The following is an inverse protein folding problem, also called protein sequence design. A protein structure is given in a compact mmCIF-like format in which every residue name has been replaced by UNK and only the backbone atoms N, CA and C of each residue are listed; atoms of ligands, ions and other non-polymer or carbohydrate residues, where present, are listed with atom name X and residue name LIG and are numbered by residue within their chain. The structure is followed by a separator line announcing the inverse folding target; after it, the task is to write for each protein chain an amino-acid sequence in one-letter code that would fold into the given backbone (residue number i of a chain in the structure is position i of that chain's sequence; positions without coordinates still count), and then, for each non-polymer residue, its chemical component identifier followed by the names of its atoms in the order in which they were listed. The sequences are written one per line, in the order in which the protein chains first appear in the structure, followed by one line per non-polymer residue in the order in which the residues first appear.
data_IF_663379642294
#
_entry.id   IF_663379642294
#
_cell.length_a   1.000
_cell.length_b   1.000
_cell.length_c   1.000
_cell.angle_alpha   90.00
_cell.angle_beta   90.00
_cell.angle_gamma   90.00
#
_symmetry.space_group_name_H-M   'P 1'
#
loop_
_entity.id
_entity.type
_entity.pdbx_description
1 polymer ?
#
# COMPACT_ATOMS: atom_id res chain seq x y z
N UNK A 1 82.64 -12.57 -34.64
CA UNK A 1 82.25 -11.19 -33.44
C UNK A 1 82.00 -10.30 -34.60
N UNK A 2 80.90 -9.65 -34.72
CA UNK A 2 79.46 -9.62 -33.92
C UNK A 2 78.31 -9.63 -34.64
N UNK A 3 77.60 -10.49 -34.44
CA UNK A 3 76.46 -11.21 -34.93
C UNK A 3 75.15 -10.45 -34.68
N UNK A 4 74.55 -10.09 -36.10
CA UNK A 4 73.26 -10.91 -36.92
C UNK A 4 71.85 -10.24 -35.56
N UNK A 5 70.96 -9.80 -36.64
CA UNK A 5 69.96 -10.02 -37.46
C UNK A 5 68.76 -9.35 -37.25
N UNK A 6 67.73 -9.11 -38.35
CA UNK A 6 67.71 -9.63 -39.66
C UNK A 6 66.35 -8.34 -40.66
N UNK A 7 66.73 -8.16 -41.78
CA UNK A 7 65.92 -8.38 -42.91
C UNK A 7 64.04 -7.89 -42.58
N UNK A 8 63.56 -7.15 -43.99
CA UNK A 8 64.04 -6.81 -44.93
C UNK A 8 62.49 -5.83 -45.49
N UNK A 9 63.04 -5.09 -46.34
CA UNK A 9 61.90 -4.72 -47.51
C UNK A 9 60.69 -4.14 -46.90
N UNK A 10 60.57 -2.79 -47.58
CA UNK A 10 59.50 -2.35 -48.53
C UNK A 10 58.56 -3.30 -49.54
N UNK A 11 57.40 -2.84 -49.21
CA UNK A 11 56.15 -3.61 -50.23
C UNK A 11 55.30 -3.51 -49.58
N UNK A 12 54.45 -2.19 -50.81
CA UNK A 12 53.37 -2.28 -50.85
C UNK A 12 51.93 -2.42 -50.41
N UNK A 13 50.73 -1.63 -50.30
CA UNK A 13 49.15 -1.29 -50.67
C UNK A 13 48.75 -2.36 -49.86
N UNK A 14 47.12 -1.50 -49.43
CA UNK A 14 46.19 -0.85 -49.64
C UNK A 14 45.18 -0.15 -49.14
N UNK A 15 44.30 0.73 -49.92
CA UNK A 15 43.17 1.12 -49.07
C UNK A 15 42.20 0.03 -49.24
N UNK A 16 41.61 -0.07 -47.51
CA UNK A 16 40.46 -0.54 -47.19
C UNK A 16 39.45 0.13 -46.30
N UNK A 17 38.66 0.31 -46.34
CA UNK A 17 37.32 0.78 -45.87
C UNK A 17 36.96 0.85 -44.74
N UNK A 18 36.42 1.53 -43.87
CA UNK A 18 36.13 1.86 -42.87
C UNK A 18 34.94 1.29 -42.11
N UNK A 19 35.20 -0.56 -41.64
CA UNK A 19 34.51 -0.67 -40.91
C UNK A 19 33.49 -0.35 -39.38
N UNK A 20 32.43 -0.01 -39.98
CA UNK A 20 31.62 0.50 -38.59
C UNK A 20 31.01 -0.02 -37.55
N UNK A 21 32.31 0.28 -36.54
CA UNK A 21 32.05 0.15 -34.85
C UNK A 21 30.57 1.12 -34.56
N UNK A 22 29.39 0.16 -34.48
CA UNK A 22 28.31 0.68 -33.77
C UNK A 22 28.84 0.88 -32.48
N UNK A 23 28.86 2.23 -31.65
CA UNK A 23 28.80 2.41 -29.76
C UNK A 23 27.88 1.54 -29.44
N UNK A 24 27.96 0.47 -28.95
CA UNK A 24 27.07 0.21 -27.70
C UNK A 24 26.42 1.11 -27.14
N UNK A 25 25.10 1.41 -26.94
CA UNK A 25 24.06 2.50 -26.21
C UNK A 25 24.15 1.52 -24.98
N UNK A 26 24.41 1.29 -24.32
CA UNK A 26 24.73 1.07 -22.82
C UNK A 26 25.02 2.10 -22.08
N UNK A 27 23.99 2.87 -20.77
CA UNK A 27 24.24 4.30 -20.08
C UNK A 27 23.23 5.18 -20.74
N UNK A 28 22.06 5.34 -19.95
CA UNK A 28 21.29 6.25 -19.85
C UNK A 28 20.40 6.03 -18.57
N UNK A 29 20.47 6.25 -17.58
CA UNK A 29 19.30 6.36 -16.73
C UNK A 29 19.19 5.29 -15.38
N UNK A 30 19.72 4.37 -15.44
CA UNK A 30 19.70 3.67 -13.79
C UNK A 30 19.43 5.03 -12.75
N UNK A 31 19.73 5.83 -13.10
CA UNK A 31 19.95 6.97 -11.38
C UNK A 31 18.64 8.00 -11.34
N UNK A 32 17.51 8.18 -12.26
CA UNK A 32 16.33 8.40 -12.50
C UNK A 32 14.99 7.80 -12.30
N UNK A 33 15.29 6.88 -12.34
CA UNK A 33 14.15 5.21 -11.82
C UNK A 33 13.26 6.15 -10.63
N UNK A 34 12.14 6.72 -10.47
CA UNK A 34 11.52 7.05 -9.29
C UNK A 34 11.26 5.84 -8.18
N UNK A 35 11.53 5.95 -6.81
CA UNK A 35 11.53 4.93 -6.04
C UNK A 35 10.21 4.44 -5.86
N UNK A 36 10.16 3.05 -5.45
CA UNK A 36 8.38 2.37 -5.17
C UNK A 36 7.24 2.59 -4.77
N UNK A 37 7.94 3.36 -3.86
CA UNK A 37 7.00 4.10 -2.59
C UNK A 37 6.34 5.74 -3.02
N UNK A 38 7.12 5.88 -4.33
CA UNK A 38 6.56 7.10 -5.04
C UNK A 38 5.93 6.93 -6.11
N UNK A 39 6.11 5.79 -6.95
CA UNK A 39 5.14 5.25 -7.81
C UNK A 39 4.01 4.83 -7.21
N UNK A 40 3.79 4.08 -5.92
CA UNK A 40 2.71 4.08 -5.68
C UNK A 40 1.59 5.12 -4.78
N UNK A 41 2.64 6.00 -4.25
CA UNK A 41 1.79 7.44 -3.63
C UNK A 41 1.26 7.97 -5.26
N UNK A 42 2.02 7.95 -6.18
CA UNK A 42 1.18 9.06 -7.78
C UNK A 42 0.56 7.74 -7.79
N UNK A 43 -0.21 6.72 -7.82
CA UNK A 43 -1.24 5.76 -8.10
C UNK A 43 -2.45 6.38 -6.93
N UNK A 44 -2.07 6.91 -6.23
CA UNK A 44 -2.93 7.07 -4.92
C UNK A 44 -3.37 8.50 -5.18
N UNK A 45 -2.79 9.57 -5.90
CA UNK A 45 -3.21 10.53 -5.96
C UNK A 45 -3.61 10.68 -7.31
N UNK A 46 -3.61 9.79 -8.46
CA UNK A 46 -4.35 9.62 -9.47
C UNK A 46 -5.99 8.97 -8.92
N UNK A 47 -6.65 8.38 -8.06
CA UNK A 47 -6.94 8.27 -7.22
C UNK A 47 -7.50 9.41 -6.55
N UNK A 48 -7.16 9.78 -5.95
CA UNK A 48 -7.62 11.41 -5.43
C UNK A 48 -8.27 12.25 -5.60
N UNK A 49 -7.99 12.67 -7.23
CA UNK A 49 -8.17 13.40 -8.39
C UNK A 49 -9.47 12.95 -9.06
N UNK A 50 -9.34 11.28 -9.07
CA UNK A 50 -10.50 10.61 -10.02
C UNK A 50 -11.65 10.93 -8.99
N UNK A 51 -11.53 10.79 -7.94
CA UNK A 51 -12.53 10.89 -6.53
C UNK A 51 -13.40 11.70 -6.40
N UNK A 52 -12.55 13.31 -6.32
CA UNK A 52 -12.53 14.81 -6.30
C UNK A 52 -13.71 15.14 -7.54
N UNK A 53 -13.57 14.17 -8.85
CA UNK A 53 -14.50 14.50 -9.29
C UNK A 53 -15.85 13.92 -9.52
N UNK A 54 -15.98 12.80 -8.70
CA UNK A 54 -17.62 12.11 -8.47
C UNK A 54 -18.54 13.19 -7.74
N UNK A 55 -19.91 13.07 -8.18
CA UNK A 55 -20.34 14.10 -7.58
C UNK A 55 -20.52 13.33 -6.29
N UNK A 56 -20.94 14.02 -4.96
CA UNK A 56 -20.97 13.72 -3.29
C UNK A 56 -22.22 13.20 -3.36
N UNK A 57 -22.23 12.32 -2.26
CA UNK A 57 -23.27 11.38 -2.36
C UNK A 57 -24.28 12.18 -1.47
N UNK A 58 -25.61 11.96 -2.19
CA UNK A 58 -26.50 13.09 -1.71
C UNK A 58 -26.81 12.93 -0.22
N UNK A 59 -26.44 11.58 0.67
CA UNK A 59 -26.74 11.48 2.55
C UNK A 59 -25.51 11.69 2.80
N UNK A 60 -24.24 11.60 2.11
CA UNK A 60 -23.14 11.47 3.20
C UNK A 60 -22.26 12.85 2.97
N UNK A 61 -22.88 13.97 3.81
CA UNK A 61 -21.85 15.48 3.96
C UNK A 61 -20.95 15.42 4.13
N UNK A 62 -19.98 14.57 5.00
CA UNK A 62 -18.92 14.58 5.40
C UNK A 62 -17.86 13.55 4.68
N UNK A 63 -16.91 13.48 3.74
CA UNK A 63 -16.11 12.63 3.41
C UNK A 63 -14.69 13.53 3.72
N UNK A 64 -13.58 12.40 4.54
CA UNK A 64 -12.49 12.91 4.69
C UNK A 64 -11.44 12.32 3.30
N UNK A 65 -10.28 12.53 3.40
CA UNK A 65 -9.55 11.86 2.50
C UNK A 65 -8.47 11.94 3.57
N UNK A 66 -7.81 11.01 4.79
CA UNK A 66 -6.18 11.02 4.89
C UNK A 66 -5.36 11.21 4.23
N UNK A 67 -5.34 10.58 3.08
CA UNK A 67 -3.92 10.60 2.06
C UNK A 67 -3.58 11.83 2.04
N UNK A 68 -4.73 12.55 1.78
CA UNK A 68 -4.38 14.83 1.43
C UNK A 68 -4.04 14.77 2.58
N UNK A 69 -5.38 15.47 3.88
CA UNK A 69 -4.61 16.29 4.90
C UNK A 69 -3.52 15.23 6.07
N UNK A 70 -3.16 14.10 5.77
CA UNK A 70 -2.23 13.59 6.60
C UNK A 70 -1.39 12.81 5.50
N UNK A 71 -1.12 13.82 4.55
CA UNK A 71 -0.22 13.43 3.61
C UNK A 71 1.01 12.89 3.89
N UNK A 72 1.60 13.90 5.10
CA UNK A 72 3.31 14.19 5.44
C UNK A 72 3.50 12.52 5.78
N UNK A 73 2.79 12.03 7.28
CA UNK A 73 2.96 10.69 7.46
C UNK A 73 2.62 9.84 6.26
N UNK A 74 1.33 9.78 5.68
CA UNK A 74 1.33 8.73 4.85
C UNK A 74 2.31 8.31 3.41
N UNK A 75 2.86 9.57 3.82
CA UNK A 75 4.06 9.78 2.89
C UNK A 75 5.29 9.00 3.22
N UNK A 76 6.02 9.16 4.67
CA UNK A 76 6.51 8.65 5.68
C UNK A 76 6.90 6.96 5.51
N UNK A 77 5.27 6.56 5.73
CA UNK A 77 4.90 5.24 5.73
C UNK A 77 5.21 4.43 4.84
N UNK A 78 4.77 4.80 3.62
CA UNK A 78 5.01 4.35 2.56
C UNK A 78 6.77 4.35 1.44
N UNK A 79 6.96 5.79 2.10
CA UNK A 79 9.14 5.35 1.46
C UNK A 79 9.82 4.54 3.17
N UNK A 80 9.27 4.27 4.04
CA UNK A 80 9.59 3.59 5.43
C UNK A 80 9.66 2.23 4.74
N UNK A 81 8.16 1.87 4.20
CA UNK A 81 7.79 0.39 3.93
C UNK A 81 7.63 0.26 2.86
N UNK A 82 8.14 0.80 1.56
CA UNK A 82 7.83 0.26 0.61
C UNK A 82 9.29 0.44 -0.19
N UNK A 83 10.13 -0.50 0.21
CA UNK A 83 11.53 -0.19 -0.31
C UNK A 83 11.53 -1.29 -1.17
N UNK A 84 10.70 -2.32 -1.50
CA UNK A 84 10.86 -2.83 -3.01
C UNK A 84 9.19 -4.11 -2.92
N UNK A 85 9.22 -4.85 -3.97
CA UNK A 85 8.47 -5.29 -3.84
C UNK A 85 7.59 -6.08 -2.79
N UNK A 86 6.46 -6.40 -2.33
CA UNK A 86 5.74 -7.20 -1.30
C UNK A 86 5.25 -7.90 -1.69
N UNK A 87 5.88 -9.44 -1.29
CA UNK A 87 5.82 -10.87 -1.50
C UNK A 87 3.92 -10.83 -0.85
N UNK A 88 3.63 -10.50 0.03
CA UNK A 88 2.31 -10.40 0.87
C UNK A 88 1.89 -9.50 1.43
N UNK A 89 0.51 -8.77 0.71
CA UNK A 89 -0.14 -7.67 0.89
C UNK A 89 -1.36 -8.02 1.78
N UNK A 90 -2.02 -7.35 2.41
CA UNK A 90 -3.02 -6.97 3.49
C UNK A 90 -3.77 -5.96 2.74
N UNK A 91 -5.08 -6.23 2.60
CA UNK A 91 -6.03 -5.07 1.84
C UNK A 91 -7.08 -4.94 2.83
N UNK A 92 -7.12 -3.64 3.28
CA UNK A 92 -8.53 -3.56 4.69
C UNK A 92 -9.52 -2.90 3.69
N UNK A 93 -10.53 -2.53 3.95
CA UNK A 93 -11.46 -1.57 3.66
C UNK A 93 -11.41 -0.72 3.04
N UNK A 94 -11.73 1.13 4.15
CA UNK A 94 -11.55 2.22 4.14
C UNK A 94 -10.81 2.40 5.76
N UNK A 95 -10.62 4.08 5.65
CA UNK A 95 -9.99 4.46 6.83
C UNK A 95 -11.34 4.36 8.24
N UNK A 96 -10.82 3.75 8.97
CA UNK A 96 -11.25 4.21 10.46
C UNK A 96 -11.61 5.55 11.18
N UNK A 97 -12.32 6.14 11.67
CA UNK A 97 -12.35 7.17 12.17
C UNK A 97 -11.52 7.80 13.26
N UNK A 98 -10.65 7.07 14.30
CA UNK A 98 -10.22 7.08 15.09
C UNK A 98 -8.43 6.70 14.29
N UNK A 99 -8.68 5.69 13.77
CA UNK A 99 -7.44 5.22 13.09
C UNK A 99 -6.22 6.05 11.59
N UNK A 100 -6.37 5.53 10.77
CA UNK A 100 -6.41 6.37 9.37
C UNK A 100 -6.68 7.54 9.30
N UNK A 101 -7.90 8.13 9.37
CA UNK A 101 -8.60 9.33 9.65
C UNK A 101 -7.92 9.93 10.52
N UNK A 102 -7.40 10.10 11.64
CA UNK A 102 -6.08 10.51 12.39
C UNK A 102 -4.82 10.58 12.10
N UNK A 103 -4.59 9.65 11.60
CA UNK A 103 -3.04 8.98 11.02
C UNK A 103 -2.70 8.92 10.04
N UNK A 104 -3.04 9.43 8.78
CA UNK A 104 -3.03 8.61 7.34
C UNK A 104 -2.44 7.22 7.24
N UNK A 105 -1.98 6.34 8.38
CA UNK A 105 -1.87 4.74 8.23
C UNK A 105 -2.95 3.88 8.36
N UNK A 106 -2.90 2.74 7.18
CA UNK A 106 -4.18 1.80 7.22
C UNK A 106 -3.99 0.96 8.62
N UNK A 107 -4.82 1.13 9.22
CA UNK A 107 -5.33 0.36 10.78
C UNK A 107 -4.25 0.74 11.38
N UNK A 108 -4.15 2.45 11.54
CA UNK A 108 -3.39 3.11 12.23
C UNK A 108 -3.89 3.92 13.52
N UNK A 109 -3.82 2.91 14.11
CA UNK A 109 -4.19 3.59 16.20
C UNK A 109 -2.47 4.32 16.48
N UNK A 110 -3.20 5.72 16.91
CA UNK A 110 -2.11 6.73 17.31
C UNK A 110 -0.96 6.33 18.01
N UNK A 111 -1.31 5.32 19.02
CA UNK A 111 -0.11 4.41 19.40
C UNK A 111 0.62 3.60 18.92
N UNK A 112 -0.25 2.96 17.73
CA UNK A 112 0.60 1.97 16.45
C UNK A 112 1.70 2.58 16.37
N UNK A 113 1.32 3.57 15.48
CA UNK A 113 1.92 5.16 14.35
C UNK A 113 3.22 5.60 15.16
N UNK A 114 3.07 6.39 16.65
CA UNK A 114 4.04 6.71 17.35
C UNK A 114 5.19 6.02 17.89
N UNK A 115 4.66 5.06 18.71
CA UNK A 115 5.60 3.94 18.93
C UNK A 115 6.18 2.71 18.76
N UNK A 116 5.32 2.39 18.11
CA UNK A 116 5.78 0.97 17.09
C UNK A 116 6.48 1.49 15.51
N UNK A 117 5.69 2.18 15.21
CA UNK A 117 6.30 2.49 13.87
C UNK A 117 6.94 3.87 13.68
N UNK A 118 7.42 4.26 14.80
CA UNK A 118 8.33 5.53 14.89
C UNK A 118 7.87 6.73 13.90
N UNK A 119 7.08 7.11 13.62
CA UNK A 119 6.20 8.14 12.80
C UNK A 119 6.00 9.33 13.22
N UNK A 120 6.15 10.54 13.16
CA UNK A 120 5.96 11.62 13.57
C UNK A 120 5.72 12.68 12.40
N UNK A 121 5.22 13.58 12.56
CA UNK A 121 4.13 14.90 11.56
C UNK A 121 3.45 15.49 11.70
N UNK A 122 2.96 16.51 10.73
CA UNK A 122 1.97 17.04 11.06
C UNK A 122 0.35 16.24 10.36
N UNK A 123 -0.90 16.67 11.13
CA UNK A 123 -2.30 16.04 10.46
C UNK A 123 -3.14 17.87 10.25
N UNK A 124 -3.10 17.79 8.94
CA UNK A 124 -4.09 19.24 8.75
C UNK A 124 -5.53 18.57 8.41
N UNK A 125 -6.20 19.77 8.50
CA UNK A 125 -7.79 19.05 8.54
C UNK A 125 -8.53 19.00 7.32
N UNK A 126 -9.62 17.96 7.37
CA UNK A 126 -10.45 17.83 6.36
C UNK A 126 -11.14 19.27 5.79
N UNK A 127 -11.33 19.84 4.59
CA UNK A 127 -12.15 20.78 4.38
C UNK A 127 -13.19 21.12 5.48
N UNK A 128 -13.56 20.31 5.31
CA UNK A 128 -15.19 19.84 6.35
C UNK A 128 -15.42 19.02 7.53
N UNK A 129 -15.28 19.54 8.55
CA UNK A 129 -15.09 18.67 9.75
C UNK A 129 -16.53 18.46 10.27
N UNK A 130 -16.90 17.14 10.50
CA UNK A 130 -17.96 17.18 11.39
C UNK A 130 -18.09 17.51 12.83
N UNK A 131 -18.51 17.97 13.79
CA UNK A 131 -18.31 17.73 15.27
C UNK A 131 -18.20 16.77 15.84
N UNK A 132 -18.59 15.86 15.62
CA UNK A 132 -18.43 14.59 16.48
C UNK A 132 -17.21 13.43 15.98
N UNK A 133 -16.69 14.19 14.97
CA UNK A 133 -15.68 13.77 14.51
C UNK A 133 -14.53 14.61 13.93
N UNK A 134 -13.78 15.04 15.00
CA UNK A 134 -12.13 16.08 14.76
C UNK A 134 -11.74 15.52 14.55
N UNK A 135 -10.68 15.80 13.75
CA UNK A 135 -8.88 15.19 13.24
C UNK A 135 -7.93 16.11 14.43
N UNK A 136 -7.64 15.34 15.11
CA UNK A 136 -6.96 15.75 16.20
C UNK A 136 -5.36 15.20 15.65
N UNK A 137 -4.78 14.61 14.71
CA UNK A 137 -3.88 13.49 14.24
C UNK A 137 -3.33 12.67 15.43
N UNK A 138 -2.13 12.98 15.72
CA UNK A 138 -1.34 12.01 16.31
C UNK A 138 -1.56 12.61 18.17
N UNK A 139 -2.43 13.35 18.45
CA UNK A 139 -3.02 13.90 20.05
C UNK A 139 -4.23 12.87 20.11
N UNK A 140 -5.10 12.25 18.95
CA UNK A 140 -6.12 11.82 19.09
C UNK A 140 -5.99 10.44 20.34
N UNK A 141 -6.53 10.39 21.57
CA UNK A 141 -6.48 9.46 22.24
C UNK A 141 -7.62 8.48 22.50
N UNK A 142 -8.18 8.65 21.57
CA UNK A 142 -9.32 7.83 21.47
C UNK A 142 -8.83 6.35 20.73
N UNK A 143 -8.70 5.26 21.28
CA UNK A 143 -8.20 4.01 20.68
C UNK A 143 -8.84 3.76 19.00
N UNK A 144 -8.25 2.96 18.43
CA UNK A 144 -9.06 2.10 17.39
C UNK A 144 -9.02 0.53 17.23
N UNK A 145 -9.82 -0.21 17.74
CA UNK A 145 -9.68 -1.35 18.14
C UNK A 145 -9.23 -2.19 17.18
N UNK A 146 -9.68 -1.89 15.80
CA UNK A 146 -9.11 -2.86 14.87
C UNK A 146 -7.80 -3.25 14.60
N UNK A 147 -6.97 -2.05 14.63
CA UNK A 147 -5.91 -1.13 14.30
C UNK A 147 -4.61 -1.88 15.29
N UNK A 148 -5.67 -1.91 16.67
CA UNK A 148 -4.89 -2.25 17.59
C UNK A 148 -4.56 -3.84 17.73
N UNK A 149 -5.85 -4.35 17.33
CA UNK A 149 -5.55 -5.92 17.12
C UNK A 149 -4.71 -6.32 16.26
N UNK A 150 -5.11 -5.82 14.92
CA UNK A 150 -4.38 -5.66 13.58
C UNK A 150 -2.94 -6.13 14.05
N UNK A 151 -2.25 -4.84 14.26
CA UNK A 151 -0.60 -4.47 14.29
C UNK A 151 -0.04 -5.27 15.56
N UNK A 152 -0.86 -5.22 16.67
CA UNK A 152 -0.20 -5.75 17.86
C UNK A 152 0.22 -7.64 17.66
N UNK A 153 -0.88 -7.96 16.55
CA UNK A 153 -0.92 -9.38 16.44
C UNK A 153 0.01 -9.72 15.31
N UNK A 154 0.52 -8.92 14.66
CA UNK A 154 0.97 -8.64 13.35
C UNK A 154 2.53 -8.57 13.79
N UNK A 155 3.25 -7.22 14.80
CA UNK A 155 4.21 -7.16 15.36
C UNK A 155 5.04 -8.15 16.25
N UNK A 156 4.02 -8.62 17.01
CA UNK A 156 4.22 -9.93 17.87
C UNK A 156 4.91 -10.93 17.08
N UNK A 157 3.83 -11.60 15.92
CA UNK A 157 4.15 -12.21 14.96
C UNK A 157 5.28 -12.45 14.08
N UNK A 158 6.21 -11.47 13.79
CA UNK A 158 6.99 -10.43 13.13
C UNK A 158 8.21 -10.16 13.83
N UNK A 159 8.15 -9.99 15.28
CA UNK A 159 8.84 -9.39 16.45
C UNK A 159 8.83 -7.49 15.98
N UNK A 160 8.82 -7.24 15.08
CA UNK A 160 9.36 -6.13 15.00
C UNK A 160 9.18 -5.74 13.25
N UNK A 161 8.78 -3.89 13.22
CA UNK A 161 7.63 -3.68 12.10
C UNK A 161 8.90 -3.67 10.73
N UNK A 162 10.40 -3.96 11.14
CA UNK A 162 11.57 -4.05 10.21
C UNK A 162 11.02 -5.42 9.65
N UNK A 163 11.50 -6.58 10.38
CA UNK A 163 11.19 -7.43 9.60
C UNK A 163 9.81 -7.91 8.81
N UNK A 164 9.13 -7.62 9.32
CA UNK A 164 7.37 -7.74 9.26
C UNK A 164 7.59 -7.00 7.40
N UNK A 165 8.21 -5.71 7.45
CA UNK A 165 7.99 -4.68 6.37
C UNK A 165 9.05 -5.14 4.74
N UNK A 166 9.97 -6.29 5.13
CA UNK A 166 10.64 -6.53 4.02
C UNK A 166 9.84 -7.07 3.31
N UNK A 167 9.01 -8.17 3.64
CA UNK A 167 7.90 -8.94 2.79
C UNK A 167 6.52 -8.60 2.72
N UNK A 168 5.72 -7.66 4.10
CA UNK A 168 4.42 -7.51 3.91
C UNK A 168 4.20 -6.15 3.57
N UNK A 169 3.26 -5.99 3.61
CA UNK A 169 2.40 -4.48 3.55
C UNK A 169 0.95 -3.91 3.97
N UNK A 170 1.01 -3.04 4.45
CA UNK A 170 -0.93 -3.04 5.11
C UNK A 170 -1.65 -1.76 4.03
N UNK A 171 -2.38 -1.92 3.41
CA UNK A 171 -3.18 -0.98 2.60
C UNK A 171 -4.60 -1.17 2.66
N UNK A 172 -5.31 -0.04 1.99
CA UNK A 172 -6.82 0.10 2.23
C UNK A 172 -7.01 0.54 0.93
N UNK A 173 -8.24 -0.69 0.82
CA UNK A 173 -8.84 -0.24 -0.67
C UNK A 173 -8.91 1.06 -1.08
N UNK A 174 -9.89 1.52 -0.31
CA UNK A 174 -10.81 2.90 -0.31
C UNK A 174 -9.89 3.84 0.63
N UNK A 175 -9.33 5.04 0.16
CA UNK A 175 -8.78 5.90 0.57
C UNK A 175 -9.96 7.06 2.13
N UNK A 176 -10.90 7.24 1.33
CA UNK A 176 -12.15 7.80 1.86
C UNK A 176 -12.50 7.33 3.32
N UNK A 177 -12.81 7.74 4.25
CA UNK A 177 -13.60 7.90 5.36
C UNK A 177 -14.99 8.89 4.57
N UNK A 178 -16.59 7.97 5.76
CA UNK A 178 -17.49 8.71 5.27
C UNK A 178 -18.23 8.75 6.72
N UNK A 179 -18.83 9.96 6.54
CA UNK A 179 -19.93 10.40 8.15
C UNK A 179 -21.65 10.66 7.85
N UNK A 180 -22.12 10.23 8.27
CA UNK A 180 -23.80 10.97 8.04
C UNK A 180 -23.52 12.27 8.79
N UNK A 181 -24.47 12.88 8.91
CA UNK A 181 -25.20 14.06 9.46
C UNK A 181 -24.92 14.05 10.71
N UNK A 182 -25.10 12.44 11.42
CA UNK A 182 -25.41 12.21 12.77
C UNK A 182 -23.82 12.26 12.86
N UNK A 183 -22.97 12.31 12.72
CA UNK A 183 -21.54 11.73 12.44
C UNK A 183 -21.12 10.15 12.56
N UNK A 184 -22.58 8.88 12.04
CA UNK A 184 -22.19 7.83 12.06
C UNK A 184 -21.23 7.25 11.20
N UNK A 185 -20.76 6.47 11.14
CA UNK A 185 -19.47 5.86 10.17
C UNK A 185 -20.55 5.37 9.09
N UNK A 186 -19.87 5.65 7.96
CA UNK A 186 -20.80 4.80 6.74
C UNK A 186 -19.86 4.60 6.02
N UNK A 187 -19.82 2.91 5.99
CA UNK A 187 -18.71 2.06 5.29
C UNK A 187 -19.22 2.08 3.27
N UNK A 188 -18.17 1.73 2.55
CA UNK A 188 -18.21 1.94 1.38
C UNK A 188 -19.69 0.93 0.70
N UNK A 189 -19.78 -0.27 1.48
CA UNK A 189 -20.52 -1.17 1.57
C UNK A 189 -21.91 -0.46 1.63
N UNK A 190 -21.95 0.43 2.47
CA UNK A 190 -23.48 1.37 2.57
C UNK A 190 -24.00 2.32 2.24
N UNK A 191 -22.97 2.49 1.15
CA UNK A 191 -23.35 4.02 0.24
C UNK A 191 -24.38 3.49 -0.77
N UNK A 192 -25.08 4.13 -1.45
CA UNK A 192 -25.90 3.98 -2.34
C UNK A 192 -25.93 4.45 -3.82
N UNK A 193 -26.64 4.14 -4.80
CA UNK A 193 -26.61 4.75 -5.99
C UNK A 193 -25.26 4.57 -7.01
N UNK A 194 -25.08 5.28 -7.63
CA UNK A 194 -23.72 5.28 -9.00
C UNK A 194 -22.53 5.55 -8.62
N UNK A 195 -22.70 6.55 -7.16
CA UNK A 195 -21.42 6.34 -6.46
C UNK A 195 -20.88 5.67 -5.95
N UNK A 196 -21.51 4.68 -5.25
CA UNK A 196 -21.22 3.21 -5.13
C UNK A 196 -20.26 2.41 -6.16
N UNK A 197 -20.58 2.18 -7.07
CA UNK A 197 -20.00 1.59 -8.33
C UNK A 197 -19.03 2.62 -8.75
N UNK A 198 -18.88 3.89 -9.06
CA UNK A 198 -17.77 4.32 -9.47
C UNK A 198 -16.41 4.58 -8.08
N UNK A 199 -17.01 4.41 -7.32
CA UNK A 199 -16.06 4.66 -6.30
C UNK A 199 -15.10 3.29 -5.92
N UNK A 200 -16.21 2.11 -6.08
CA UNK A 200 -15.62 0.75 -6.10
C UNK A 200 -14.49 0.31 -7.28
N UNK A 201 -15.08 0.77 -8.60
CA UNK A 201 -14.57 0.99 -9.48
C UNK A 201 -13.09 1.60 -9.84
N UNK A 202 -13.16 2.88 -9.60
CA UNK A 202 -11.85 3.68 -9.86
C UNK A 202 -11.02 2.98 -8.14
N UNK A 203 -11.34 2.68 -7.38
CA UNK A 203 -10.65 2.11 -6.01
C UNK A 203 -10.18 0.78 -6.61
N UNK A 204 -10.46 -0.29 -7.30
CA UNK A 204 -10.13 -1.68 -7.75
C UNK A 204 -9.01 -1.33 -8.85
N UNK A 205 -9.67 -0.35 -10.21
CA UNK A 205 -8.21 0.10 -10.97
C UNK A 205 -7.14 0.60 -10.41
N UNK A 206 -7.24 1.22 -9.29
CA UNK A 206 -6.27 2.21 -9.06
C UNK A 206 -5.24 0.64 -7.79
N UNK A 207 -5.85 -0.03 -7.34
CA UNK A 207 -5.34 -1.87 -6.82
C UNK A 207 -4.85 -2.30 -7.88
N UNK A 208 -5.13 -2.61 -8.86
CA UNK A 208 -4.73 -3.14 -10.01
C UNK A 208 -3.08 -2.61 -10.27
N UNK A 209 -3.32 -1.37 -10.27
CA UNK A 209 -1.60 -0.50 -10.64
C UNK A 209 -0.96 -0.94 -9.26
N UNK A 210 -1.49 -0.89 -8.13
CA UNK A 210 -0.82 -0.80 -7.03
C UNK A 210 0.21 -2.49 -6.93
N UNK A 211 -0.86 -3.31 -7.03
CA UNK A 211 -0.65 -4.95 -6.57
C UNK A 211 0.17 -4.84 -8.30
N UNK A 212 0.50 -4.52 -9.25
CA UNK A 212 1.17 -4.90 -10.38
C UNK A 212 3.13 -4.13 -9.93
N UNK A 213 2.85 -3.15 -8.97
CA UNK A 213 4.23 -2.36 -8.39
C UNK A 213 4.89 -3.46 -7.49
N UNK A 214 3.99 -3.83 -6.47
CA UNK A 214 3.66 -4.19 -5.79
C UNK A 214 4.86 -6.06 -5.89
N UNK A 215 3.73 -6.29 -6.78
CA UNK A 215 4.44 -7.53 -7.32
C UNK A 215 3.65 -8.67 -6.22
N UNK A 216 2.93 -8.72 -5.23
CA UNK A 216 2.34 -9.89 -4.05
C UNK A 216 2.58 -11.63 -4.89
N UNK A 217 2.93 -12.10 -4.05
CA UNK A 217 2.23 -13.77 -4.50
C UNK A 217 1.53 -14.00 -3.73
N UNK A 218 0.55 -13.52 -2.81
CA UNK A 218 -0.37 -13.67 -1.78
C UNK A 218 -1.12 -12.26 -1.66
N UNK A 219 -2.52 -12.01 -1.46
CA UNK A 219 -3.20 -11.10 -1.22
C UNK A 219 -3.97 -11.58 -0.20
N UNK A 220 -4.24 -10.98 1.20
CA UNK A 220 -5.02 -11.13 1.75
C UNK A 220 -6.44 -10.17 2.17
N UNK A 221 -7.19 -9.78 2.13
CA UNK A 221 -8.18 -9.38 2.17
C UNK A 221 -8.65 -9.20 3.71
N UNK A 222 -8.62 -8.20 4.09
CA UNK A 222 -9.17 -8.05 5.59
C UNK A 222 -10.56 -7.96 6.19
N UNK A 223 -11.53 -8.57 5.65
CA UNK A 223 -12.85 -8.44 5.48
C UNK A 223 -13.75 -8.73 3.84
N UNK A 224 -14.97 -9.05 4.11
CA UNK A 224 -16.03 -9.39 2.98
C UNK A 224 -15.85 -8.64 1.76
N UNK A 225 -15.62 -7.27 2.33
CA UNK A 225 -15.98 -6.42 0.69
C UNK A 225 -14.81 -6.38 0.55
N UNK A 226 -13.73 -6.11 0.35
CA UNK A 226 -12.40 -5.74 -0.62
C UNK A 226 -11.92 -7.55 -1.02
N UNK A 227 -12.28 -8.55 -0.20
CA UNK A 227 -12.19 -10.03 -0.73
C UNK A 227 -13.63 -10.23 -2.00
N UNK A 228 -14.33 -9.64 -1.85
CA UNK A 228 -15.48 -9.73 -2.78
C UNK A 228 -15.26 -8.39 -4.13
N UNK A 229 -14.07 -8.16 -3.69
CA UNK A 229 -13.89 -6.58 -5.26
C UNK A 229 -13.05 -7.66 -5.61
N UNK A 230 -11.92 -8.29 -5.10
CA UNK A 230 -10.59 -8.71 -5.58
C UNK A 230 -11.24 -9.94 -6.29
N UNK A 231 -12.53 -10.51 -6.03
CA UNK A 231 -13.30 -10.93 -7.04
C UNK A 231 -12.81 -11.05 -8.71
N UNK A 232 -13.34 -9.48 -8.79
CA UNK A 232 -13.50 -8.82 -9.99
C UNK A 232 -11.22 -8.58 -10.76
N UNK A 233 -10.76 -8.61 -9.70
CA UNK A 233 -9.01 -8.44 -10.10
C UNK A 233 -8.52 -9.08 -10.90
N UNK A 234 -7.87 -8.76 -12.29
CA UNK A 234 -7.30 -9.25 -13.05
C UNK A 234 -6.03 -9.42 -12.11
N UNK A 235 -5.30 -8.87 -11.40
CA UNK A 235 -3.98 -9.69 -10.90
C UNK A 235 -3.75 -10.79 -10.00
N UNK A 236 -5.27 -10.40 -9.28
CA UNK A 236 -5.59 -11.44 -8.52
C UNK A 236 -6.43 -12.84 -8.49
N UNK A 237 -6.77 -12.95 -10.06
CA UNK A 237 -7.16 -14.12 -11.07
C UNK A 237 -5.78 -14.87 -11.39
N UNK A 238 -4.59 -14.18 -11.23
CA UNK A 238 -3.64 -14.50 -12.12
C UNK A 238 -2.77 -16.05 -11.14
N UNK A 239 -2.48 -17.38 -11.96
CA UNK A 239 -2.45 -18.05 -11.59
C UNK A 239 -1.33 -18.39 -10.29
N UNK A 240 -0.65 -17.86 -10.31
CA UNK A 240 0.41 -17.52 -8.96
C UNK A 240 0.67 -16.26 -7.79
N UNK A 241 -0.92 -15.84 -8.24
CA UNK A 241 -1.15 -15.11 -7.03
C UNK A 241 -2.46 -16.09 -5.98
N UNK A 242 -2.11 -16.67 -4.82
CA UNK A 242 -3.32 -16.78 -3.99
C UNK A 242 -3.72 -15.54 -3.55
N UNK A 243 -5.17 -15.53 -3.55
CA UNK A 243 -5.80 -14.74 -2.55
C UNK A 243 -7.11 -15.30 -1.04
N UNK A 244 -7.28 -14.81 -0.12
CA UNK A 244 -7.17 -15.36 0.84
C UNK A 244 -8.15 -14.55 1.40
N UNK A 245 -9.01 -14.49 2.82
CA UNK A 245 -9.69 -13.90 3.38
C UNK A 245 -9.83 -14.29 4.57
N UNK A 246 -9.08 -12.90 5.67
CA UNK A 246 -8.95 -12.60 6.72
C UNK A 246 -10.45 -12.14 7.65
N UNK A 247 -10.58 -12.84 8.45
CA UNK A 247 -11.75 -11.78 9.28
C UNK A 247 -11.42 -10.41 9.67
N UNK A 248 -12.69 -9.35 9.62
CA UNK A 248 -11.75 -8.30 9.88
C UNK A 248 -11.87 -7.88 11.43
N UNK A 249 -10.90 -7.14 12.35
CA UNK A 249 -10.47 -7.19 13.39
C UNK A 249 -11.58 -6.49 14.65
N UNK A 250 -12.78 -5.87 13.64
CA UNK A 250 -13.41 -5.13 14.28
C UNK A 250 -13.92 -5.99 15.63
N UNK A 251 -14.54 -4.81 16.80
CA UNK A 251 -15.15 -5.39 17.41
C UNK A 251 -17.02 -5.33 17.56
N UNK A 252 -17.50 -4.81 16.39
CA UNK A 252 -18.43 -4.59 15.78
C UNK A 252 -19.03 -5.81 15.27
N UNK A 253 -17.77 -6.63 14.75
CA UNK A 253 -18.31 -7.87 13.88
C UNK A 253 -19.33 -8.83 15.12
N UNK A 254 -19.89 -9.49 14.60
CA UNK A 254 -20.73 -10.58 15.71
C UNK A 254 -19.78 -11.65 15.79
N UNK A 255 -19.76 -12.17 17.49
CA UNK A 255 -19.20 -13.39 17.97
C UNK A 255 -17.39 -13.53 17.94
N UNK A 256 -16.87 -11.64 17.43
CA UNK A 256 -15.17 -11.42 17.43
C UNK A 256 -14.64 -11.25 18.64
N UNK A 257 -15.09 -12.00 19.31
CA UNK A 257 -13.79 -11.96 20.83
C UNK A 257 -12.60 -11.83 20.82
N UNK A 258 -12.55 -13.45 20.43
CA UNK A 258 -11.15 -13.65 20.11
C UNK A 258 -10.43 -13.91 18.83
N UNK A 259 -10.16 -12.31 17.80
CA UNK A 259 -9.87 -12.32 16.85
C UNK A 259 -8.62 -12.45 16.75
N UNK A 260 -7.95 -12.03 17.52
CA UNK A 260 -6.23 -12.66 17.81
C UNK A 260 -5.86 -13.37 17.35
N UNK A 261 -6.45 -14.64 18.34
CA UNK A 261 -6.37 -15.89 17.73
C UNK A 261 -6.98 -17.04 16.79
N UNK A 262 -8.13 -16.42 16.56
CA UNK A 262 -8.91 -16.89 14.86
C UNK A 262 -7.72 -16.17 13.95
N UNK A 263 -6.98 -15.39 13.86
CA UNK A 263 -6.15 -14.75 13.07
C UNK A 263 -5.19 -15.26 12.72
N UNK A 264 -4.00 -15.21 13.78
CA UNK A 264 -3.16 -16.58 14.39
C UNK A 264 -3.12 -17.38 14.05
N UNK A 265 -4.34 -18.38 13.82
CA UNK A 265 -4.63 -19.94 13.46
C UNK A 265 -4.18 -19.92 11.78
N UNK A 266 -5.40 -18.97 11.15
CA UNK A 266 -5.73 -18.72 9.74
C UNK A 266 -4.00 -18.30 9.49
N UNK A 267 -3.22 -17.49 9.78
CA UNK A 267 -2.07 -17.26 9.47
C UNK A 267 -0.70 -18.19 9.48
N UNK A 268 -1.12 -18.98 9.92
CA UNK A 268 -0.49 -20.69 10.39
C UNK A 268 -0.90 -21.97 9.60
N UNK A 269 -2.53 -21.66 9.39
CA UNK A 269 -2.93 -22.27 8.15
C UNK A 269 -2.36 -22.16 6.93
N UNK A 270 -2.44 -21.23 6.77
CA UNK A 270 -1.97 -20.58 5.55
C UNK A 270 -0.46 -20.33 4.77
N UNK A 271 0.51 -21.25 6.15
CA UNK A 271 1.59 -20.76 6.07
C UNK A 271 2.27 -19.46 5.34
N UNK A 272 1.44 -18.12 6.29
CA UNK A 272 1.76 -16.98 5.86
C UNK A 272 2.47 -16.60 6.95
N UNK A 273 2.65 -16.76 8.04
CA UNK A 273 3.94 -16.56 9.06
C UNK A 273 5.34 -16.30 8.64
N UNK A 274 5.75 -16.95 7.97
CA UNK A 274 7.00 -17.24 7.27
C UNK A 274 7.45 -15.75 6.50
N UNK A 275 6.49 -15.42 5.49
CA UNK A 275 6.59 -13.82 4.60
C UNK A 275 6.55 -13.10 6.14
N UNK A 276 6.39 -12.83 7.37
CA UNK A 276 5.87 -11.79 8.29
C UNK A 276 7.53 -12.08 8.90
N UNK A 277 7.89 -13.24 9.05
CA UNK A 277 9.24 -13.26 9.86
C UNK A 277 10.26 -12.77 8.89
N UNK A 278 10.18 -12.62 7.82
CA UNK A 278 10.94 -12.66 6.40
C UNK A 278 12.10 -13.99 5.73
N UNK A 279 11.06 -15.66 6.27
CA UNK A 279 12.05 -16.56 5.91
C UNK A 279 11.46 -17.20 4.47
N UNK A 280 10.46 -16.61 3.24
CA UNK A 280 10.24 -16.96 2.77
C UNK A 280 10.94 -16.25 0.78
#
# INVERSE_FOLDING_TARGET
MLKRKLNQQKGNLEIGEPSKTIPRQDSTSEFFDKPLWLKFYETEVGLNEALEKLPPPERTPFIYNPIVYASQLHRDYLRRYIDGPKKLVFVGMNPGPNGMAQTGIPFGNVRTVKVLMQLVGSVDQPPVVHPKRPVVGLDCRIEEPSGVRLWELFLRLAGNMQTFSQQCFVHNFCPLAFFGADGRNITPSEIRGTYKKQLGDLCLQTLEEQLKLLKPEVIVAVGEYVHSALKRSGYGKTSSVSVFRLPHPSPRSPNNTNWPEKAQAFLEEHNLIRFMRNEA
#
